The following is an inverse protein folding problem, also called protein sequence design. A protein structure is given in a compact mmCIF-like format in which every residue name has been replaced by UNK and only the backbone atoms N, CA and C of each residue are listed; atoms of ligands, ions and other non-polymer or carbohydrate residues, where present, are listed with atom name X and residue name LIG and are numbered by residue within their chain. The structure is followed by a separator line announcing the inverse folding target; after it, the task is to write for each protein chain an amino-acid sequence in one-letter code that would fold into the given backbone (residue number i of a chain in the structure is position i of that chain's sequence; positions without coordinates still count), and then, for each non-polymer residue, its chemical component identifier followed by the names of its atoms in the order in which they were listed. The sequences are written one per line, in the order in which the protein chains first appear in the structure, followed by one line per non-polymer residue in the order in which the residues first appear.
data_IF_628644074750
#
_entry.id   IF_628644074750
#
_cell.length_a   1.000
_cell.length_b   1.000
_cell.length_c   1.000
_cell.angle_alpha   90.00
_cell.angle_beta   90.00
_cell.angle_gamma   90.00
#
_symmetry.space_group_name_H-M   'P 1'
#
loop_
_entity.id
_entity.type
_entity.pdbx_description
1 polymer ?
#
# COMPACT_ATOMS: atom_id res chain seq x y z
N UNK A 1 -19.66 1.93 -25.32
CA UNK A 1 -18.83 3.22 -24.80
C UNK A 1 -18.04 2.41 -23.40
N UNK A 2 -18.07 1.60 -22.74
CA UNK A 2 -17.41 0.95 -21.96
C UNK A 2 -15.71 0.81 -22.46
N UNK A 3 -15.78 0.92 -23.50
CA UNK A 3 -15.06 -0.06 -24.67
C UNK A 3 -13.57 0.92 -24.57
N UNK A 4 -13.92 2.36 -25.03
CA UNK A 4 -13.20 3.51 -25.12
C UNK A 4 -12.38 3.86 -23.38
N UNK A 5 -13.04 3.74 -22.40
CA UNK A 5 -12.69 3.86 -21.01
C UNK A 5 -11.59 2.74 -20.98
N UNK A 6 -11.42 1.68 -21.06
CA UNK A 6 -10.90 0.27 -20.76
C UNK A 6 -9.17 0.59 -21.09
N UNK A 7 -9.64 0.73 -22.66
CA UNK A 7 -8.36 0.79 -23.72
C UNK A 7 -7.60 2.45 -23.23
N UNK A 8 -8.08 3.57 -22.83
CA UNK A 8 -7.74 4.47 -21.62
C UNK A 8 -7.47 4.33 -20.74
N UNK A 9 -7.63 3.39 -19.93
CA UNK A 9 -7.35 2.72 -18.76
C UNK A 9 -5.92 1.62 -18.88
N UNK A 10 -6.05 0.97 -19.80
CA UNK A 10 -4.87 0.26 -20.22
C UNK A 10 -3.57 1.06 -20.53
N UNK A 11 -3.73 1.90 -21.17
CA UNK A 11 -2.90 2.30 -22.35
C UNK A 11 -2.38 3.81 -20.57
N UNK A 12 -2.89 3.98 -20.16
CA UNK A 12 -2.56 4.78 -18.74
C UNK A 12 -1.43 4.42 -17.75
N UNK A 13 -2.09 2.70 -17.34
CA UNK A 13 -1.98 1.80 -16.69
C UNK A 13 -0.26 1.55 -16.93
N UNK A 14 0.10 1.55 -18.37
CA UNK A 14 1.66 1.41 -18.70
C UNK A 14 2.49 2.58 -18.51
N UNK A 15 1.67 3.35 -18.62
CA UNK A 15 2.44 4.76 -18.61
C UNK A 15 2.73 5.05 -16.72
N UNK A 16 4.13 4.63 -16.58
CA UNK A 16 4.65 4.75 -15.49
C UNK A 16 4.60 6.06 -14.59
N UNK A 17 4.79 7.48 -15.37
CA UNK A 17 4.88 8.46 -14.76
C UNK A 17 3.43 8.82 -14.80
N UNK A 18 2.39 8.17 -14.64
CA UNK A 18 0.66 8.67 -14.26
C UNK A 18 0.28 8.36 -12.74
N UNK A 19 0.31 9.06 -11.75
CA UNK A 19 -0.15 9.23 -10.42
C UNK A 19 -1.01 8.04 -10.22
N UNK A 20 -0.77 6.78 -9.37
CA UNK A 20 -1.46 5.73 -9.03
C UNK A 20 -3.10 6.07 -8.38
N UNK A 21 -3.16 6.71 -8.17
CA UNK A 21 -4.64 7.87 -7.53
C UNK A 21 -5.02 8.13 -8.43
N UNK A 22 -4.71 9.10 -9.63
CA UNK A 22 -5.35 9.26 -10.84
C UNK A 22 -6.08 7.63 -11.37
N UNK A 23 -5.29 6.94 -11.53
CA UNK A 23 -5.75 5.16 -11.98
C UNK A 23 -7.05 5.03 -11.06
N UNK A 24 -6.73 4.28 -9.73
CA UNK A 24 -7.68 4.45 -9.23
C UNK A 24 -8.78 4.74 -9.26
N UNK A 25 -9.04 6.14 -9.10
CA UNK A 25 -10.37 7.20 -9.38
C UNK A 25 -10.96 7.10 -10.77
N UNK A 26 -10.25 6.55 -11.72
CA UNK A 26 -10.44 6.02 -13.20
C UNK A 26 -10.81 4.44 -13.03
N UNK A 27 -10.80 3.32 -11.80
CA UNK A 27 -11.50 2.48 -12.08
C UNK A 27 -12.56 2.64 -10.92
N UNK A 28 -12.66 3.51 -10.14
CA UNK A 28 -14.19 3.82 -9.29
C UNK A 28 -15.38 3.63 -10.78
N UNK A 29 -14.96 4.78 -11.52
CA UNK A 29 -15.91 5.27 -12.32
C UNK A 29 -15.99 3.99 -13.56
N UNK A 30 -15.03 3.62 -13.50
CA UNK A 30 -15.20 2.34 -14.69
C UNK A 30 -15.93 1.08 -13.96
N UNK A 31 -16.15 0.98 -12.34
CA UNK A 31 -16.80 0.27 -11.50
C UNK A 31 -18.20 0.68 -11.45
N UNK A 32 -17.92 2.11 -11.63
CA UNK A 32 -20.07 2.22 -11.86
C UNK A 32 -20.26 2.10 -12.90
N UNK A 33 -19.83 2.37 -13.99
CA UNK A 33 -20.28 2.12 -15.78
C UNK A 33 -20.72 0.48 -15.67
N UNK A 34 -20.05 -0.36 -15.09
CA UNK A 34 -19.96 -2.00 -14.81
C UNK A 34 -20.95 -2.28 -14.16
N UNK A 35 -21.19 -1.41 -13.70
CA UNK A 35 -22.07 -2.22 -12.31
C UNK A 35 -21.43 -2.85 -10.82
N UNK A 36 -19.61 -3.37 -11.40
CA UNK A 36 -18.77 -3.36 -10.29
C UNK A 36 -19.32 -3.19 -9.16
N UNK A 37 -19.94 -3.84 -8.01
CA UNK A 37 -19.67 -3.03 -6.93
C UNK A 37 -17.90 -3.39 -6.07
N UNK A 38 -17.75 -4.57 -6.20
CA UNK A 38 -16.65 -5.21 -5.73
C UNK A 38 -15.08 -3.94 -6.16
N UNK A 39 -14.93 -3.75 -7.63
CA UNK A 39 -13.76 -2.90 -7.75
C UNK A 39 -14.71 -1.67 -7.27
N UNK A 40 -15.26 -1.14 -7.21
CA UNK A 40 -15.62 0.45 -6.73
C UNK A 40 -15.04 0.13 -5.06
N UNK A 41 -15.58 -0.90 -4.36
CA UNK A 41 -15.28 -1.39 -3.00
C UNK A 41 -13.84 -0.71 -2.84
N UNK A 42 -12.83 -1.86 -3.64
CA UNK A 42 -11.60 -1.90 -3.54
C UNK A 42 -10.98 -0.80 -4.07
N UNK A 43 -11.25 -0.23 -5.10
CA UNK A 43 -10.85 1.23 -5.35
C UNK A 43 -11.03 2.25 -4.00
N UNK A 44 -11.88 1.87 -3.45
CA UNK A 44 -11.86 3.29 -2.46
C UNK A 44 -11.19 2.47 -1.29
N UNK A 45 -11.16 1.71 -1.03
CA UNK A 45 -9.85 0.93 0.14
C UNK A 45 -8.76 1.27 0.00
N UNK A 46 -8.61 1.21 -1.32
CA UNK A 46 -6.95 0.94 -1.89
C UNK A 46 -6.84 3.03 -1.74
N UNK A 47 -7.19 3.81 -2.29
CA UNK A 47 -7.71 5.44 -2.00
C UNK A 47 -7.70 5.67 -0.35
N UNK A 48 -8.23 5.36 0.25
CA UNK A 48 -8.78 6.24 1.86
C UNK A 48 -7.63 5.25 2.66
N UNK A 49 -7.27 3.91 2.55
CA UNK A 49 -6.62 3.47 3.48
C UNK A 49 -7.74 2.54 4.15
N UNK A 50 -7.18 1.08 4.76
CA UNK A 50 -7.97 -0.17 5.60
C UNK A 50 -8.05 0.40 7.09
N UNK A 51 -9.06 0.77 7.26
CA UNK A 51 -9.61 0.91 8.31
C UNK A 51 -9.95 -0.59 9.66
N UNK A 52 -10.39 -1.72 8.87
CA UNK A 52 -10.15 -2.66 9.27
C UNK A 52 -9.16 -3.69 9.04
N UNK A 53 -8.14 -4.39 9.79
CA UNK A 53 -7.56 -5.57 8.88
C UNK A 53 -8.06 -6.59 8.69
N UNK A 54 -9.46 -7.03 9.03
CA UNK A 54 -9.99 -8.15 7.60
C UNK A 54 -10.77 -7.86 6.57
N UNK A 55 -9.94 -6.34 6.30
CA UNK A 55 -10.70 -5.65 4.65
C UNK A 55 -9.35 -5.69 3.57
N UNK A 56 -8.22 -5.80 4.84
CA UNK A 56 -7.41 -5.45 4.06
C UNK A 56 -6.19 -7.15 3.14
N UNK A 57 -6.46 -6.79 1.70
CA UNK A 57 -6.25 -8.22 1.01
C UNK A 57 -4.73 -8.69 0.97
N UNK A 58 -4.76 -10.35 0.23
CA UNK A 58 -3.46 -10.75 1.00
C UNK A 58 -2.62 -10.18 0.31
N UNK A 59 -2.42 -10.11 -1.10
CA UNK A 59 -1.31 -9.21 -1.54
C UNK A 59 -0.75 -7.97 -0.80
N UNK A 60 -1.68 -6.92 0.20
CA UNK A 60 -1.09 -5.92 1.21
C UNK A 60 -0.60 -6.43 2.17
N UNK A 61 -0.89 -7.91 2.49
CA UNK A 61 -0.14 -8.41 3.73
C UNK A 61 1.41 -8.45 3.29
N UNK A 62 2.46 -7.94 3.95
CA UNK A 62 3.73 -8.73 3.70
C UNK A 62 4.29 -9.62 4.88
N UNK A 63 4.07 -10.82 4.93
CA UNK A 63 4.53 -11.45 5.85
C UNK A 63 6.26 -11.38 5.61
N UNK A 64 7.46 -11.29 6.88
CA UNK A 64 8.01 -11.31 6.85
C UNK A 64 9.39 -10.45 6.66
N UNK A 65 8.73 -9.05 6.13
CA UNK A 65 9.46 -8.06 6.36
C UNK A 65 10.82 -7.56 6.83
N UNK A 66 11.86 -8.07 6.43
CA UNK A 66 12.95 -7.86 7.84
C UNK A 66 13.66 -6.28 8.40
N UNK A 67 13.17 -6.10 9.66
CA UNK A 67 13.42 -5.07 10.30
C UNK A 67 14.61 -4.73 10.37
N UNK A 68 15.46 -3.81 9.98
CA UNK A 68 16.80 -3.56 9.78
C UNK A 68 17.21 -2.55 10.78
N UNK A 69 18.36 -2.24 11.70
CA UNK A 69 18.71 -1.43 12.33
C UNK A 69 19.94 -0.97 13.02
N UNK A 70 20.34 0.37 12.58
CA UNK A 70 21.72 0.86 12.80
C UNK A 70 21.66 0.64 13.87
N UNK A 71 23.04 0.64 14.63
CA UNK A 71 23.00 0.35 16.27
C UNK A 71 25.14 0.94 16.46
N UNK A 72 25.13 1.72 17.36
CA UNK A 72 26.51 1.76 18.15
C UNK A 72 26.24 1.75 19.76
N UNK A 73 27.49 0.38 19.45
CA UNK A 73 27.95 0.12 21.06
C UNK A 73 29.11 -0.31 21.50
N UNK A 74 29.58 1.24 22.44
CA UNK A 74 30.86 1.36 22.61
C UNK A 74 31.75 1.95 21.29
N UNK A 75 33.06 1.26 21.11
CA UNK A 75 33.30 0.91 19.84
C UNK A 75 33.16 0.37 18.73
N UNK A 76 31.77 -0.12 19.19
CA UNK A 76 31.09 -1.37 17.80
C UNK A 76 30.25 -0.41 16.89
N UNK A 77 30.46 -0.38 15.68
CA UNK A 77 29.30 0.27 14.81
C UNK A 77 29.06 -1.35 14.20
N UNK A 78 27.60 -1.43 14.00
CA UNK A 78 26.56 -2.33 13.40
C UNK A 78 25.67 -1.60 12.48
N UNK A 79 25.65 -1.73 10.94
CA UNK A 79 25.06 -0.85 9.87
C UNK A 79 23.96 -2.21 9.91
N UNK A 80 22.80 -1.87 9.29
CA UNK A 80 21.94 -2.89 8.59
C UNK A 80 21.40 -4.40 9.71
N UNK A 81 21.76 -4.52 10.50
CA UNK A 81 21.43 -5.38 11.55
C UNK A 81 19.93 -5.87 11.73
N UNK A 82 19.60 -7.20 11.54
CA UNK A 82 18.20 -7.35 10.98
C UNK A 82 17.72 -7.56 12.55
N UNK A 83 16.67 -7.56 13.25
CA UNK A 83 15.79 -7.81 14.05
C UNK A 83 14.57 -8.16 13.94
N UNK A 84 14.47 -8.55 14.81
CA UNK A 84 12.79 -9.24 15.03
C UNK A 84 12.05 -8.52 15.74
N UNK A 85 10.76 -8.39 15.62
CA UNK A 85 9.54 -7.62 15.90
C UNK A 85 10.38 -7.76 18.00
N UNK A 86 10.11 -8.76 18.59
CA UNK A 86 10.66 -9.35 19.66
C UNK A 86 11.76 -8.27 20.62
N UNK A 87 13.04 -7.61 19.15
CA UNK A 87 13.88 -6.33 19.86
C UNK A 87 13.56 -5.35 19.64
N UNK A 88 12.47 -4.88 18.98
CA UNK A 88 12.25 -3.64 18.99
C UNK A 88 12.16 -2.92 20.11
N UNK A 89 12.67 -1.78 21.11
CA UNK A 89 12.32 -1.00 22.18
C UNK A 89 10.90 -0.78 22.28
N UNK A 90 10.28 -0.89 23.61
CA UNK A 90 8.90 -0.57 23.97
C UNK A 90 8.66 0.78 23.69
N UNK A 91 8.20 1.20 23.22
CA UNK A 91 7.70 2.89 22.25
C UNK A 91 7.80 2.77 20.75
N UNK A 92 8.19 2.24 20.28
CA UNK A 92 8.73 2.52 18.86
C UNK A 92 7.99 2.07 17.57
N UNK A 93 7.02 1.23 18.39
CA UNK A 93 5.96 0.96 17.42
C UNK A 93 4.76 2.05 17.26
N UNK A 94 4.84 3.10 17.63
CA UNK A 94 3.85 4.39 17.64
C UNK A 94 3.92 5.10 16.36
N UNK A 95 5.08 4.70 15.22
CA UNK A 95 4.97 6.01 14.27
C UNK A 95 5.01 5.73 13.05
N UNK A 96 4.69 3.81 13.32
CA UNK A 96 4.50 3.40 11.74
C UNK A 96 3.47 2.86 10.96
N UNK A 97 2.65 3.39 11.68
CA UNK A 97 1.49 3.10 11.59
C UNK A 97 0.45 4.85 11.03
N UNK A 98 1.18 5.77 10.88
CA UNK A 98 1.00 7.19 10.73
C UNK A 98 1.25 7.67 9.33
N UNK A 99 1.78 7.65 8.08
CA UNK A 99 2.41 8.31 7.15
C UNK A 99 1.22 7.71 5.91
N UNK A 100 0.15 7.99 5.83
CA UNK A 100 -0.68 8.40 4.63
C UNK A 100 -1.57 9.87 5.40
N UNK A 101 -0.89 10.72 4.53
CA UNK A 101 -1.68 12.09 5.03
C UNK A 101 -1.72 12.95 5.70
#
# INVERSE_FOLDING_TARGET
MTDSLLRSLRDRALDETEPLAGLLRKCLLLGAETGSSALRDWARLELNGYTDKSTIPDYRKLPGVPITVDSISGNTWTKGQIITRWQLPQGSLTRFLGHQC
#
